data_IF_952549231828
#
_entry.id   IF_952549231828
#
_cell.length_a   1.000
_cell.length_b   1.000
_cell.length_c   1.000
_cell.angle_alpha   90.00
_cell.angle_beta   90.00
_cell.angle_gamma   90.00
#
_symmetry.space_group_name_H-M   'P 1'
#
loop_
_entity.id
_entity.type
_entity.pdbx_description
1 polymer ?
#
# COMPACT_ATOMS: atom_id res chain seq x y z
N UNK A 1 -21.27 -24.42 -24.18
CA UNK A 1 -18.98 -24.72 -23.77
C UNK A 1 -18.93 -23.38 -22.77
N UNK A 2 -19.22 -24.05 -21.64
CA UNK A 2 -18.88 -22.59 -20.36
C UNK A 2 -17.37 -21.98 -20.32
N UNK A 3 -17.34 -20.79 -20.85
CA UNK A 3 -15.58 -20.46 -20.62
C UNK A 3 -15.13 -20.84 -19.19
N UNK A 4 -14.46 -21.16 -18.61
CA UNK A 4 -13.76 -21.22 -17.21
C UNK A 4 -12.95 -19.97 -17.62
N UNK A 5 -13.62 -18.97 -16.64
CA UNK A 5 -13.27 -17.99 -15.85
C UNK A 5 -11.71 -18.65 -14.74
N UNK A 6 -10.65 -18.80 -16.04
CA UNK A 6 -9.46 -17.92 -15.49
C UNK A 6 -9.01 -16.63 -14.78
N UNK A 7 -9.40 -16.23 -13.84
CA UNK A 7 -8.99 -15.93 -12.94
C UNK A 7 -7.61 -16.34 -11.79
N UNK A 8 -6.48 -15.91 -12.67
CA UNK A 8 -5.14 -16.10 -12.12
C UNK A 8 -5.34 -15.15 -11.37
N UNK A 9 -4.72 -15.97 -9.77
CA UNK A 9 -5.18 -15.68 -8.66
C UNK A 9 -3.60 -14.67 -8.41
N UNK A 10 -3.64 -13.35 -8.89
CA UNK A 10 -3.25 -12.55 -8.19
C UNK A 10 -3.04 -12.19 -6.94
N UNK A 11 -2.43 -13.23 -6.04
CA UNK A 11 -1.91 -13.93 -4.72
C UNK A 11 -0.64 -13.86 -4.89
N UNK A 12 0.20 -12.88 -6.05
CA UNK A 12 1.24 -13.59 -6.18
C UNK A 12 2.46 -12.99 -5.01
N UNK A 13 2.04 -12.60 -3.84
CA UNK A 13 2.39 -12.88 -2.67
C UNK A 13 1.97 -12.71 -1.63
N UNK A 14 1.40 -13.97 -1.67
CA UNK A 14 0.74 -14.48 -0.07
C UNK A 14 2.13 -14.82 1.06
N UNK A 15 3.53 -14.74 0.18
CA UNK A 15 4.58 -15.26 0.92
C UNK A 15 4.70 -13.97 1.75
N UNK A 16 5.61 -13.00 1.13
CA UNK A 16 5.09 -12.06 1.94
C UNK A 16 4.08 -10.94 2.93
N UNK A 17 3.03 -11.09 2.43
CA UNK A 17 1.76 -10.60 3.44
C UNK A 17 1.62 -12.03 4.67
N UNK A 18 1.55 -12.96 4.42
CA UNK A 18 2.18 -14.01 5.49
C UNK A 18 3.26 -13.26 6.53
N UNK A 19 4.21 -13.33 6.20
CA UNK A 19 5.75 -12.77 6.69
C UNK A 19 5.21 -11.26 7.44
N UNK A 20 4.59 -10.24 6.81
CA UNK A 20 3.85 -8.67 7.29
C UNK A 20 2.96 -9.35 8.04
N UNK A 21 1.81 -10.28 8.33
CA UNK A 21 0.81 -10.86 9.61
C UNK A 21 1.21 -11.26 10.48
N UNK A 22 2.37 -12.20 10.36
CA UNK A 22 3.25 -13.27 11.41
C UNK A 22 4.12 -11.47 12.28
N UNK A 23 4.53 -10.55 11.52
CA UNK A 23 5.14 -10.00 12.43
C UNK A 23 4.38 -9.18 12.67
N UNK A 24 2.82 -8.84 12.69
CA UNK A 24 1.89 -7.59 13.60
C UNK A 24 1.82 -8.68 14.70
N UNK A 25 1.24 -9.66 14.42
CA UNK A 25 1.13 -11.06 15.34
C UNK A 25 1.98 -11.19 16.71
N UNK A 26 3.11 -11.11 16.06
CA UNK A 26 4.39 -11.39 17.34
C UNK A 26 4.33 -9.77 17.84
N UNK A 27 4.44 -8.74 17.06
CA UNK A 27 4.34 -7.38 17.48
C UNK A 27 3.12 -7.19 18.61
N UNK A 28 1.79 -7.92 18.71
CA UNK A 28 1.12 -7.69 19.47
C UNK A 28 0.72 -8.58 20.05
N UNK A 29 1.68 -9.90 20.39
CA UNK A 29 1.95 -10.63 21.57
C UNK A 29 3.07 -9.94 22.83
N UNK A 30 4.06 -9.80 21.81
CA UNK A 30 4.82 -9.14 23.14
C UNK A 30 4.27 -7.83 23.50
N UNK A 31 3.13 -7.33 23.04
CA UNK A 31 3.29 -5.91 23.68
C UNK A 31 2.04 -6.79 24.89
N UNK A 32 1.16 -7.56 24.12
CA UNK A 32 0.26 -8.36 25.80
C UNK A 32 0.76 -8.66 26.92
N UNK A 33 2.01 -9.33 25.94
CA UNK A 33 2.74 -9.79 27.31
C UNK A 33 4.08 -8.86 27.88
N UNK A 34 4.15 -7.67 27.43
CA UNK A 34 5.16 -6.75 28.66
C UNK A 34 3.62 -5.74 29.08
N UNK A 35 2.51 -5.90 28.88
CA UNK A 35 1.84 -5.62 29.73
C UNK A 35 1.30 -5.84 30.73
N UNK A 36 1.13 -7.36 30.42
CA UNK A 36 1.20 -8.41 31.14
C UNK A 36 1.99 -8.21 32.17
N UNK A 37 3.48 -8.44 32.25
CA UNK A 37 4.27 -8.09 33.02
C UNK A 37 4.64 -6.95 34.19
N UNK A 38 4.35 -5.96 33.11
CA UNK A 38 4.18 -4.73 33.78
C UNK A 38 3.28 -4.70 34.67
N UNK A 39 1.85 -5.10 34.74
CA UNK A 39 0.76 -5.12 35.56
C UNK A 39 1.38 -5.77 36.62
N UNK A 40 2.07 -7.23 36.38
CA UNK A 40 2.41 -8.00 37.58
C UNK A 40 3.73 -7.50 38.10
N UNK A 41 4.40 -6.70 37.69
CA UNK A 41 5.14 -6.12 38.79
C UNK A 41 4.90 -5.10 39.42
N UNK A 42 3.50 -4.42 38.70
CA UNK A 42 3.27 -3.43 39.88
C UNK A 42 2.05 -4.00 40.86
N UNK A 43 1.21 -5.32 40.54
CA UNK A 43 0.26 -5.96 41.65
C UNK A 43 1.66 -6.47 42.88
N UNK A 44 3.23 -6.94 42.31
CA UNK A 44 3.88 -7.62 43.30
C UNK A 44 4.42 -6.26 43.96
N UNK A 45 4.55 -4.69 43.26
CA UNK A 45 5.02 -3.77 44.27
C UNK A 45 3.98 -3.26 45.13
N UNK A 46 2.61 -3.26 44.54
CA UNK A 46 1.26 -3.11 45.47
C UNK A 46 1.33 -4.16 47.01
N UNK A 47 1.21 -5.28 46.79
CA UNK A 47 1.11 -6.40 47.56
C UNK A 47 2.73 -7.52 47.88
N UNK A 48 3.94 -6.95 48.43
CA UNK A 48 5.04 -7.79 48.51
C UNK A 48 4.91 -9.13 49.23
N UNK A 49 4.38 -8.82 50.28
CA UNK A 49 3.98 -9.69 50.98
C UNK A 49 2.83 -10.75 50.79
N UNK A 50 1.83 -10.50 49.61
CA UNK A 50 0.73 -11.38 49.70
C UNK A 50 1.02 -12.62 49.00
N UNK A 51 1.95 -13.00 48.63
CA UNK A 51 2.56 -14.54 48.40
C UNK A 51 1.90 -14.66 46.92
N UNK A 52 2.72 -15.21 46.29
CA UNK A 52 2.97 -15.45 44.21
C UNK A 52 1.04 -15.58 43.80
N UNK A 53 0.52 -16.65 44.74
CA UNK A 53 -0.79 -17.04 44.36
C UNK A 53 -1.50 -15.80 44.55
N UNK A 54 -2.08 -15.27 45.25
CA UNK A 54 -3.00 -14.05 45.73
C UNK A 54 -2.27 -13.02 44.71
N UNK A 55 -1.33 -12.79 44.57
CA UNK A 55 -0.75 -11.68 43.38
C UNK A 55 -1.33 -11.87 42.45
N UNK A 56 -1.00 -13.39 41.61
CA UNK A 56 -1.11 -13.59 40.58
C UNK A 56 -3.28 -13.90 40.72
N UNK A 57 -3.86 -14.01 40.86
CA UNK A 57 -5.67 -13.89 41.36
C UNK A 57 -5.89 -12.85 41.01
N UNK A 58 -5.28 -12.00 42.09
CA UNK A 58 -5.78 -10.50 42.01
C UNK A 58 -5.50 -9.94 40.73
N UNK A 59 -4.12 -9.72 40.13
CA UNK A 59 -3.91 -9.67 38.81
C UNK A 59 -4.74 -10.25 37.95
N UNK A 60 -5.36 -11.28 37.53
CA UNK A 60 -6.13 -11.88 37.15
C UNK A 60 -7.82 -11.24 36.83
N UNK A 61 -8.00 -11.62 38.05
CA UNK A 61 -9.48 -10.46 38.20
C UNK A 61 -9.36 -9.10 37.68
N UNK A 62 -8.30 -8.53 38.05
CA UNK A 62 -8.49 -6.96 37.43
C UNK A 62 -8.13 -6.69 36.11
N UNK A 63 -7.17 -7.39 35.48
CA UNK A 63 -6.53 -7.32 33.90
C UNK A 63 -6.57 -8.84 32.96
N UNK A 64 -7.50 -9.63 33.61
CA UNK A 64 -8.20 -10.66 32.83
C UNK A 64 -9.18 -10.40 31.59
N UNK A 65 -9.94 -9.64 32.00
CA UNK A 65 -10.98 -9.11 31.66
C UNK A 65 -10.41 -8.12 30.30
N UNK A 66 -9.20 -7.40 30.12
CA UNK A 66 -9.20 -6.19 29.62
C UNK A 66 -8.10 -7.27 28.64
N UNK A 67 -7.52 -8.11 29.50
CA UNK A 67 -6.32 -8.79 28.38
C UNK A 67 -7.48 -9.80 27.08
N UNK A 68 -8.39 -10.50 27.91
CA UNK A 68 -9.50 -11.04 26.99
C UNK A 68 -10.02 -10.04 26.06
N UNK A 69 -10.35 -9.00 26.14
CA UNK A 69 -10.46 -8.14 25.38
C UNK A 69 -9.93 -7.45 23.87
N UNK A 70 -8.35 -7.65 24.52
CA UNK A 70 -7.24 -7.39 23.99
C UNK A 70 -7.11 -8.45 22.83
N UNK A 71 -7.32 -9.48 23.40
CA UNK A 71 -7.36 -10.66 22.23
C UNK A 71 -8.46 -11.04 21.39
N UNK A 72 -9.48 -10.74 21.64
CA UNK A 72 -10.60 -11.06 21.09
C UNK A 72 -10.36 -9.53 19.82
N UNK A 73 -10.03 -8.67 20.26
CA UNK A 73 -9.51 -6.90 19.09
C UNK A 73 -8.38 -8.03 18.07
N UNK A 74 -7.62 -8.82 18.61
CA UNK A 74 -6.26 -9.34 17.74
C UNK A 74 -6.65 -9.83 16.06
N UNK A 75 -8.07 -10.84 15.80
CA UNK A 75 -8.43 -11.45 14.65
C UNK A 75 -8.33 -9.55 13.97
N UNK A 76 -9.40 -8.63 14.25
CA UNK A 76 -9.90 -7.27 13.94
C UNK A 76 -8.85 -6.68 13.17
N UNK A 77 -7.90 -6.54 14.35
CA UNK A 77 -6.89 -5.72 13.62
C UNK A 77 -5.78 -6.59 12.70
N UNK A 78 -5.18 -8.14 12.68
CA UNK A 78 -5.13 -8.85 11.47
C UNK A 78 -5.74 -8.78 10.17
N UNK A 79 -7.17 -8.64 10.23
CA UNK A 79 -8.22 -8.63 9.11
C UNK A 79 -7.75 -7.29 8.67
N UNK A 80 -7.94 -6.16 9.93
CA UNK A 80 -7.83 -4.81 9.30
C UNK A 80 -6.73 -4.47 8.12
N UNK A 81 -5.69 -4.83 8.75
CA UNK A 81 -3.99 -4.85 8.43
C UNK A 81 -3.68 -5.79 7.21
N UNK A 82 -4.52 -6.85 7.04
CA UNK A 82 -4.30 -7.37 5.83
C UNK A 82 -5.15 -6.72 4.90
N UNK A 83 -6.21 -6.42 5.18
CA UNK A 83 -7.39 -5.91 3.73
C UNK A 83 -6.28 -4.54 3.47
N UNK A 84 -5.81 -4.08 4.21
CA UNK A 84 -5.34 -2.23 3.86
C UNK A 84 -3.95 -2.77 2.66
N UNK A 85 -2.93 -3.74 3.70
CA UNK A 85 -1.94 -4.71 2.76
C UNK A 85 -2.37 -4.78 1.87
N UNK A 86 -3.35 -5.24 1.26
CA UNK A 86 -4.19 -6.26 -0.29
C UNK A 86 -4.70 -4.97 -1.17
N UNK A 87 -5.26 -3.96 -0.58
CA UNK A 87 -5.39 -2.53 -1.45
C UNK A 87 -4.18 -2.17 -1.62
N UNK A 88 -3.08 -2.43 -1.22
CA UNK A 88 -1.98 -1.17 -1.70
C UNK A 88 -1.27 -2.30 -2.75
N UNK A 89 -0.92 -4.04 -2.71
CA UNK A 89 -0.12 -4.19 -3.40
C UNK A 89 -1.03 -4.76 -4.28
N UNK A 90 -2.03 -4.53 -4.96
CA UNK A 90 -2.73 -4.46 -6.26
C UNK A 90 -2.43 -3.49 -7.34
N UNK A 91 -2.67 -2.58 -7.19
CA UNK A 91 -2.03 -1.58 -7.51
C UNK A 91 -0.70 -1.66 -8.27
N UNK A 92 0.65 -1.27 -6.99
CA UNK A 92 1.70 -1.67 -7.45
C UNK A 92 1.84 -2.87 -8.24
N UNK A 93 1.27 -3.92 -8.18
CA UNK A 93 1.46 -5.40 -9.11
C UNK A 93 1.44 -5.05 -10.69
N UNK A 94 -0.05 -3.79 -10.69
CA UNK A 94 -0.54 -4.11 -11.96
C UNK A 94 0.38 -2.39 -12.28
N UNK A 95 1.31 -2.04 -11.79
CA UNK A 95 2.28 -0.98 -12.19
C UNK A 95 3.53 -1.38 -12.89
N UNK A 96 3.75 -2.51 -11.71
CA UNK A 96 5.01 -2.95 -12.45
C UNK A 96 4.72 -3.77 -13.51
N UNK A 97 3.98 -4.59 -13.76
CA UNK A 97 3.44 -4.89 -15.20
C UNK A 97 3.40 -4.22 -16.06
N UNK A 98 3.07 -3.02 -15.53
CA UNK A 98 2.76 -2.09 -17.35
C UNK A 98 4.40 -1.77 -17.34
N UNK A 99 4.83 -1.52 -16.89
CA UNK A 99 6.54 -0.75 -16.96
C UNK A 99 7.38 -1.87 -17.29
N UNK A 100 7.49 -3.23 -16.45
CA UNK A 100 7.65 -4.25 -17.77
C UNK A 100 7.31 -4.40 -18.90
N UNK A 101 6.32 -4.52 -19.80
CA UNK A 101 5.85 -4.25 -20.68
C UNK A 101 5.95 -3.26 -21.59
N UNK A 102 6.03 -2.15 -21.28
CA UNK A 102 7.28 -1.01 -21.81
C UNK A 102 8.20 -1.44 -21.70
N UNK A 103 8.86 -1.84 -21.15
CA UNK A 103 10.85 -2.03 -21.32
C UNK A 103 10.85 -3.11 -22.36
N UNK A 104 9.86 -4.12 -22.43
CA UNK A 104 9.93 -5.16 -23.47
C UNK A 104 9.43 -4.63 -24.93
N UNK A 105 9.13 -3.06 -25.14
CA UNK A 105 8.96 -2.39 -26.25
C UNK A 105 7.34 -3.01 -26.76
N UNK A 106 6.32 -3.81 -25.79
CA UNK A 106 4.84 -3.77 -25.87
C UNK A 106 3.78 -2.57 -25.88
N UNK A 107 2.78 -2.57 -26.48
CA UNK A 107 2.28 -1.14 -26.32
C UNK A 107 1.49 -1.57 -25.41
N UNK A 108 0.92 -0.61 -24.54
CA UNK A 108 0.09 -0.79 -23.51
C UNK A 108 -0.90 0.28 -23.06
N UNK A 109 -1.93 -0.55 -22.60
CA UNK A 109 -3.26 0.78 -22.85
C UNK A 109 -2.72 1.20 -21.07
N UNK A 110 -3.47 2.53 -21.85
CA UNK A 110 -3.80 3.46 -20.23
C UNK A 110 -3.82 2.78 -18.95
N UNK A 111 -3.00 3.11 -18.22
CA UNK A 111 -2.87 2.37 -16.76
C UNK A 111 -4.00 3.29 -15.84
N UNK A 112 -4.92 2.83 -15.49
CA UNK A 112 -6.16 3.29 -14.74
C UNK A 112 -6.47 2.35 -13.22
N UNK A 113 -6.31 3.17 -12.14
CA UNK A 113 -6.55 2.31 -10.67
C UNK A 113 -8.16 2.50 -10.50
N UNK A 114 -8.66 2.06 -9.87
CA UNK A 114 -9.79 2.36 -8.98
C UNK A 114 -9.98 3.36 -8.63
N UNK A 115 -11.09 4.26 -8.60
CA UNK A 115 -11.70 5.72 -7.82
C UNK A 115 -11.47 5.54 -6.27
N UNK A 116 -10.70 6.07 -5.93
CA UNK A 116 -10.36 5.80 -3.81
C UNK A 116 -9.21 4.90 -3.95
N UNK A 117 -9.21 4.77 -4.29
CA UNK A 117 -7.04 3.73 -4.15
C UNK A 117 -6.29 4.93 -3.87
N UNK A 118 -5.51 4.51 -2.68
CA UNK A 118 -3.95 5.30 -2.05
C UNK A 118 -3.33 5.89 -3.06
N UNK A 119 -3.72 5.63 -4.53
CA UNK A 119 -2.26 6.26 -5.84
C UNK A 119 -3.20 6.78 -6.74
N UNK A 120 -4.66 7.44 -6.42
CA UNK A 120 -5.16 8.13 -7.57
C UNK A 120 -4.41 8.92 -8.53
N UNK A 121 -3.16 9.49 -8.32
CA UNK A 121 -2.52 10.36 -8.56
C UNK A 121 -1.61 9.52 -9.68
N UNK A 122 -0.71 8.27 -9.19
CA UNK A 122 -0.16 7.40 -10.07
C UNK A 122 -0.39 7.10 -11.57
N UNK A 123 -1.75 6.43 -11.53
CA UNK A 123 -1.50 6.24 -13.31
C UNK A 123 -1.81 7.56 -14.20
N UNK A 124 -2.05 8.91 -13.45
CA UNK A 124 -1.79 9.91 -14.65
C UNK A 124 -0.42 10.70 -14.45
N UNK A 125 0.19 10.08 -13.76
CA UNK A 125 1.59 10.74 -13.88
C UNK A 125 1.96 9.17 -14.74
N UNK A 126 2.08 8.16 -14.57
CA UNK A 126 2.72 7.41 -15.55
C UNK A 126 1.99 7.20 -17.16
N UNK A 127 0.76 7.53 -17.28
CA UNK A 127 -0.28 7.85 -18.33
C UNK A 127 1.11 8.82 -19.48
N UNK A 128 1.26 10.02 -18.68
CA UNK A 128 2.19 11.57 -19.12
C UNK A 128 3.08 11.04 -19.27
N UNK A 129 3.74 10.14 -18.76
CA UNK A 129 5.49 9.90 -19.15
C UNK A 129 5.31 8.57 -20.10
N UNK A 130 4.49 7.68 -20.44
CA UNK A 130 4.47 6.52 -21.24
C UNK A 130 4.24 7.51 -22.89
N UNK A 131 3.31 8.38 -22.56
CA UNK A 131 2.74 9.75 -23.92
C UNK A 131 4.44 9.87 -24.29
N UNK A 132 4.92 10.82 -23.37
CA UNK A 132 6.22 11.36 -23.89
C UNK A 132 6.86 10.74 -24.73
N UNK A 133 7.12 9.57 -24.22
CA UNK A 133 8.43 8.81 -24.78
C UNK A 133 7.45 8.16 -25.88
N UNK A 134 6.76 7.59 -26.11
CA UNK A 134 6.24 7.82 -27.48
C UNK A 134 6.26 8.81 -28.26
N UNK A 135 6.24 10.01 -28.12
CA UNK A 135 6.21 10.92 -28.57
C UNK A 135 7.36 10.88 -29.56
N UNK A 136 8.20 11.14 -28.51
CA UNK A 136 10.03 11.08 -28.76
C UNK A 136 10.25 9.47 -29.96
N UNK A 137 9.65 8.56 -29.45
CA UNK A 137 10.11 7.13 -30.57
C UNK A 137 9.33 7.66 -32.10
N UNK A 138 7.69 8.61 -32.23
CA UNK A 138 7.88 9.10 -33.18
C UNK A 138 8.24 9.86 -33.71
N UNK A 139 8.67 10.85 -33.25
CA UNK A 139 10.14 11.78 -34.01
C UNK A 139 10.46 11.39 -34.53
N UNK A 140 11.59 10.25 -33.96
CA UNK A 140 12.95 9.59 -34.19
C UNK A 140 12.34 9.05 -35.58
N UNK A 141 11.61 8.37 -35.65
CA UNK A 141 10.78 7.36 -36.70
C UNK A 141 10.65 7.90 -37.90
N UNK A 142 10.66 9.43 -37.48
CA UNK A 142 9.61 9.96 -39.11
C UNK A 142 8.12 10.01 -39.23
N UNK A 143 7.38 9.48 -37.79
CA UNK A 143 6.04 8.73 -37.93
C UNK A 143 5.00 10.72 -37.92
N UNK A 144 4.17 10.55 -38.83
CA UNK A 144 3.25 12.14 -37.91
C UNK A 144 2.62 11.97 -36.82
N UNK A 145 3.27 13.38 -36.16
CA UNK A 145 2.50 13.43 -34.67
C UNK A 145 1.02 13.27 -34.94
N UNK A 146 -0.38 13.25 -34.00
CA UNK A 146 -1.51 13.12 -34.38
C UNK A 146 -1.55 14.97 -33.55
N UNK A 147 -2.35 14.95 -34.48
CA UNK A 147 -2.89 16.73 -34.72
C UNK A 147 -2.89 17.47 -33.35
N UNK A 148 -3.50 16.62 -32.59
CA UNK A 148 -3.62 17.36 -31.31
C UNK A 148 -2.94 17.52 -30.44
N UNK A 149 -1.85 16.92 -30.42
CA UNK A 149 -0.70 17.12 -29.59
C UNK A 149 0.39 17.76 -30.54
N UNK A 150 0.39 18.02 -31.65
CA UNK A 150 1.26 18.75 -32.03
C UNK A 150 0.86 20.52 -32.03
N UNK A 151 -0.79 20.76 -32.13
CA UNK A 151 -1.04 22.04 -31.59
C UNK A 151 -0.90 22.33 -29.98
N UNK A 152 -1.08 21.37 -29.17
CA UNK A 152 -0.61 21.68 -27.63
C UNK A 152 0.90 21.82 -27.65
N UNK A 153 1.87 20.96 -28.35
CA UNK A 153 3.66 21.23 -27.93
C UNK A 153 3.86 23.25 -28.68
N UNK A 154 2.87 23.21 -30.30
CA UNK A 154 3.20 24.72 -30.42
C UNK A 154 2.52 26.11 -29.32
N UNK A 155 1.34 25.55 -29.03
CA UNK A 155 0.67 26.30 -27.99
C UNK A 155 1.29 26.74 -26.74
N UNK A 156 2.13 25.51 -26.01
CA UNK A 156 2.87 26.19 -25.51
C UNK A 156 4.48 26.52 -25.47
N UNK A 157 4.98 26.71 -26.94
CA UNK A 157 6.13 27.30 -27.04
C UNK A 157 5.97 29.00 -27.36
N UNK A 158 4.33 28.52 -27.96
CA UNK A 158 4.01 29.97 -28.18
C UNK A 158 3.80 30.96 -26.68
N UNK A 159 3.01 30.10 -25.42
CA UNK A 159 2.83 30.82 -24.57
C UNK A 159 4.41 31.33 -23.43
N UNK A 160 5.27 30.12 -23.60
CA UNK A 160 6.93 30.51 -22.99
C UNK A 160 7.28 31.47 -23.62
N UNK A 161 7.09 31.74 -25.29
CA UNK A 161 7.59 33.02 -26.27
C UNK A 161 7.32 34.41 -25.56
N UNK A 162 6.13 34.53 -25.17
CA UNK A 162 5.33 35.62 -25.06
C UNK A 162 5.15 36.52 -23.24
N UNK A 163 5.92 35.80 -22.50
CA UNK A 163 6.56 36.25 -20.94
C UNK A 163 7.60 37.11 -21.17
N UNK A 164 7.15 38.19 -21.43
CA UNK A 164 7.50 39.27 -21.27
C UNK A 164 9.17 39.25 -20.34
N UNK A 165 10.42 39.73 -20.72
CA UNK A 165 11.42 39.55 -20.06
C UNK A 165 11.11 40.91 -18.94
N UNK A 166 10.97 40.31 -17.78
CA UNK A 166 10.73 41.69 -16.45
C UNK A 166 11.80 42.10 -16.17
N UNK A 167 12.21 43.52 -17.06
CA UNK A 167 13.51 44.30 -16.76
C UNK A 167 13.88 44.15 -15.28
N UNK A 168 15.16 44.14 -14.96
CA UNK A 168 15.69 44.32 -13.46
C UNK A 168 16.82 45.24 -14.01
#
# INVERSE_FOLDING_TARGET
MSKKNQRKKAVVNAQVQWTLALRVVLHFFVFVCAGAIFGLINQFLSDPFGGVSKNLSTFWQHSGPMLLALLCLMPVFIRDTLTLSNRMAGPICRLRDSIKRISEGEDVPPLKFRKKDMWDDVPALFNAMVERLRAEQRMSSGEPLPEDLADDIIRSVREQSQEPAVSA
#
